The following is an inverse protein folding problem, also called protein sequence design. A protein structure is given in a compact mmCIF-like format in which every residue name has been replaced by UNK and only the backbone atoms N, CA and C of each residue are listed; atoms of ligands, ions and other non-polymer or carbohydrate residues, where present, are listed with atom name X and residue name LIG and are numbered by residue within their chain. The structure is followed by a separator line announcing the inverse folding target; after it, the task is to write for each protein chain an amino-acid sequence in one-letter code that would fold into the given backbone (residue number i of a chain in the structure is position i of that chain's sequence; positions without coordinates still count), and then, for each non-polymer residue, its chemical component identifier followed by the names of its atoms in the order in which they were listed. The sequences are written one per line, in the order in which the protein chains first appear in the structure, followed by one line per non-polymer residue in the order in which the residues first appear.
data_IF_550469671487
#
_entry.id   IF_550469671487
#
_cell.length_a   1.000
_cell.length_b   1.000
_cell.length_c   1.000
_cell.angle_alpha   90.00
_cell.angle_beta   90.00
_cell.angle_gamma   90.00
#
_symmetry.space_group_name_H-M   'P 1'
#
loop_
_entity.id
_entity.type
_entity.pdbx_description
1 polymer ?
#
# COMPACT_ATOMS: atom_id res chain seq x y z
N UNK A 1 8.44 15.40 -34.24
CA UNK A 1 7.34 15.22 -33.60
C UNK A 1 7.58 16.00 -31.99
N UNK A 2 6.88 16.83 -31.61
CA UNK A 2 7.22 17.19 -30.32
C UNK A 2 6.28 15.95 -29.08
N UNK A 3 6.88 15.78 -28.23
CA UNK A 3 6.36 15.02 -27.16
C UNK A 3 6.56 15.16 -25.55
N UNK A 4 6.34 14.99 -24.93
CA UNK A 4 6.32 14.78 -23.28
C UNK A 4 5.82 13.28 -22.83
N UNK A 5 6.22 12.70 -22.49
CA UNK A 5 6.00 11.67 -21.09
C UNK A 5 5.99 11.80 -19.88
N UNK A 6 5.34 11.17 -19.37
CA UNK A 6 5.41 11.34 -17.73
C UNK A 6 5.01 9.82 -17.11
N UNK A 7 6.05 9.67 -16.30
CA UNK A 7 6.23 8.31 -15.72
C UNK A 7 6.53 8.77 -14.09
N UNK A 8 5.16 7.87 -13.37
CA UNK A 8 5.49 7.65 -11.85
C UNK A 8 5.98 5.59 -11.47
N UNK A 9 6.81 5.44 -10.84
CA UNK A 9 7.54 4.46 -10.42
C UNK A 9 7.60 4.28 -9.31
N UNK A 10 8.38 3.52 -8.17
CA UNK A 10 9.18 3.20 -7.00
C UNK A 10 9.48 2.26 -7.19
N UNK A 11 10.85 2.63 -5.86
CA UNK A 11 11.84 1.65 -5.62
C UNK A 11 11.11 0.02 -5.31
N UNK A 12 11.50 -0.95 -5.20
CA UNK A 12 10.97 -2.12 -5.10
C UNK A 12 11.23 -2.55 -3.53
N UNK A 13 12.38 -1.96 -2.50
CA UNK A 13 12.36 -2.12 -1.67
C UNK A 13 12.37 -0.66 -0.85
N UNK A 14 12.67 0.36 -1.42
CA UNK A 14 12.68 1.55 -0.74
C UNK A 14 11.34 2.33 -0.34
N UNK A 15 10.89 3.49 0.50
CA UNK A 15 9.92 4.01 0.71
C UNK A 15 10.06 5.12 0.07
N UNK A 16 9.14 5.62 -1.28
CA UNK A 16 9.01 6.46 -2.02
C UNK A 16 8.70 6.72 -3.43
N UNK A 17 8.62 7.53 -4.36
CA UNK A 17 8.14 7.25 -5.66
C UNK A 17 9.58 8.19 -6.48
N UNK A 18 9.79 7.81 -7.54
CA UNK A 18 10.21 8.84 -8.65
C UNK A 18 9.27 9.40 -9.73
N UNK A 19 8.74 10.67 -10.00
CA UNK A 19 8.22 10.91 -10.79
C UNK A 19 9.05 11.67 -11.86
N UNK A 20 9.42 10.56 -13.20
CA UNK A 20 9.77 10.86 -14.46
C UNK A 20 9.52 11.64 -15.78
N UNK A 21 10.48 12.54 -16.05
CA UNK A 21 9.60 13.63 -17.13
C UNK A 21 10.30 13.19 -18.60
N UNK A 22 9.74 12.80 -19.54
CA UNK A 22 10.62 12.57 -21.24
C UNK A 22 10.27 13.58 -21.89
N UNK A 23 11.13 14.32 -22.85
CA UNK A 23 10.70 15.68 -23.60
C UNK A 23 11.17 15.97 -24.88
N UNK A 24 11.19 16.00 -26.05
CA UNK A 24 11.86 16.15 -26.55
C UNK A 24 12.54 17.71 -27.10
N UNK A 25 12.05 18.71 -26.48
CA UNK A 25 12.00 20.06 -26.32
C UNK A 25 12.49 20.45 -24.98
N UNK A 26 13.07 21.74 -24.87
CA UNK A 26 13.35 21.99 -23.56
C UNK A 26 11.81 22.63 -22.84
N UNK A 27 11.28 22.45 -21.85
CA UNK A 27 10.18 22.41 -20.99
C UNK A 27 10.64 22.58 -19.50
N UNK A 28 10.02 23.73 -19.12
CA UNK A 28 10.30 24.11 -17.21
C UNK A 28 8.94 23.15 -16.47
N UNK A 29 9.32 22.47 -15.65
CA UNK A 29 8.04 21.52 -14.74
C UNK A 29 7.96 22.00 -13.11
N UNK A 30 7.10 22.46 -12.81
CA UNK A 30 6.53 22.72 -11.63
C UNK A 30 6.05 21.29 -10.87
N UNK A 31 6.22 21.14 -9.41
CA UNK A 31 5.66 19.99 -9.20
C UNK A 31 5.21 20.97 -7.72
N UNK A 32 4.02 20.87 -7.24
CA UNK A 32 3.62 21.97 -6.91
C UNK A 32 2.52 20.87 -5.38
N UNK A 33 3.10 21.02 -4.10
CA UNK A 33 2.83 20.31 -2.86
C UNK A 33 1.85 21.44 -2.02
N UNK A 34 0.59 21.19 -1.55
CA UNK A 34 -0.25 22.12 -0.56
C UNK A 34 -0.39 21.09 0.17
N UNK A 35 -0.18 21.60 1.17
CA UNK A 35 -0.38 20.64 2.82
C UNK A 35 -1.15 21.12 3.83
N UNK A 36 -2.07 22.07 2.89
CA UNK A 36 -3.45 22.55 3.68
C UNK A 36 -3.96 21.37 4.15
N UNK A 37 -4.34 20.07 3.18
CA UNK A 37 -5.15 19.23 4.00
C UNK A 37 -4.60 17.82 3.96
N UNK A 38 -4.99 17.17 5.21
CA UNK A 38 -4.42 16.10 5.50
C UNK A 38 -5.27 15.66 6.26
N UNK A 39 -5.49 14.24 5.53
CA UNK A 39 -6.52 13.43 5.99
C UNK A 39 -6.45 12.15 5.96
N UNK A 40 -6.85 11.33 7.16
CA UNK A 40 -7.25 10.12 7.51
C UNK A 40 -8.76 9.49 6.43
N UNK A 41 -8.65 8.35 5.14
CA UNK A 41 -9.43 8.09 4.46
C UNK A 41 -9.33 6.50 5.55
N UNK A 42 -10.76 6.04 5.56
CA UNK A 42 -11.01 4.96 5.30
C UNK A 42 -12.40 4.25 4.18
N UNK A 43 -13.51 4.09 5.36
CA UNK A 43 -14.67 4.60 4.64
C UNK A 43 -14.85 5.84 3.97
N UNK A 44 -14.72 6.96 4.70
CA UNK A 44 -14.90 8.16 4.59
C UNK A 44 -13.19 9.38 4.75
N UNK A 45 -12.94 10.17 4.23
CA UNK A 45 -12.12 11.30 4.55
C UNK A 45 -12.45 11.66 5.54
N UNK A 46 -11.82 12.05 6.59
CA UNK A 46 -11.76 12.60 7.52
C UNK A 46 -10.57 13.46 7.99
N UNK A 47 -10.79 14.93 8.22
CA UNK A 47 -9.77 15.96 8.16
C UNK A 47 -8.57 15.76 9.85
N UNK A 48 -7.49 15.54 9.74
CA UNK A 48 -6.73 15.11 10.84
C UNK A 48 -5.85 16.34 11.09
N UNK A 49 -6.10 17.40 12.48
CA UNK A 49 -5.70 17.94 13.03
C UNK A 49 -3.71 17.88 12.94
N UNK A 50 -2.94 18.80 12.40
CA UNK A 50 -1.99 18.24 12.09
C UNK A 50 -1.33 19.44 12.10
N UNK A 51 0.53 19.25 13.08
CA UNK A 51 1.31 20.08 12.49
C UNK A 51 2.44 19.74 11.26
N UNK A 52 2.52 20.89 10.66
CA UNK A 52 3.26 20.90 9.38
C UNK A 52 4.85 21.49 9.47
N UNK A 53 5.83 20.70 9.46
CA UNK A 53 6.84 21.74 9.63
C UNK A 53 7.39 21.81 8.10
N UNK A 54 8.01 22.71 7.26
CA UNK A 54 8.51 22.32 6.00
C UNK A 54 10.39 23.16 6.50
N UNK A 55 11.51 22.56 6.00
CA UNK A 55 12.64 22.64 6.50
C UNK A 55 13.84 22.12 5.80
N UNK A 56 15.34 22.94 5.48
CA UNK A 56 15.91 22.13 4.82
C UNK A 56 16.57 20.93 5.69
N UNK A 57 16.87 19.37 4.73
CA UNK A 57 17.35 18.57 6.14
C UNK A 57 19.02 18.95 5.85
N UNK A 58 19.54 18.58 7.00
CA UNK A 58 21.41 18.45 7.19
C UNK A 58 22.19 17.60 6.46
N UNK A 59 21.73 17.15 6.22
CA UNK A 59 22.82 16.30 4.72
C UNK A 59 23.27 16.52 3.49
N UNK A 60 21.95 16.56 2.68
CA UNK A 60 21.87 17.16 1.85
C UNK A 60 21.62 18.94 1.78
N UNK A 61 20.92 19.79 2.29
CA UNK A 61 20.21 20.57 2.49
C UNK A 61 19.14 20.59 1.07
N UNK A 62 18.20 19.91 1.27
CA UNK A 62 16.83 19.74 0.65
C UNK A 62 15.68 19.71 0.95
N UNK A 63 14.32 20.29 0.27
CA UNK A 63 13.38 20.27 1.24
C UNK A 63 12.97 19.16 2.06
N UNK A 64 12.39 19.11 2.87
CA UNK A 64 11.91 18.03 4.05
C UNK A 64 10.62 19.02 4.51
N UNK A 65 9.56 17.93 4.68
CA UNK A 65 8.28 17.98 5.09
C UNK A 65 8.27 17.08 5.92
N UNK A 66 7.67 17.59 7.67
CA UNK A 66 7.26 16.25 8.47
C UNK A 66 5.59 16.97 8.71
N UNK A 67 4.99 15.77 8.87
CA UNK A 67 3.47 16.14 9.03
C UNK A 67 3.24 15.01 10.33
N UNK A 68 3.23 15.79 11.42
CA UNK A 68 2.30 15.21 12.78
C UNK A 68 1.67 15.03 13.75
N UNK A 69 0.80 14.53 13.92
CA UNK A 69 0.23 15.04 14.88
C UNK A 69 0.21 13.43 16.42
N UNK A 70 -0.76 13.58 17.33
CA UNK A 70 -0.36 12.64 18.09
C UNK A 70 -0.58 10.86 17.72
N UNK A 71 -1.39 10.59 16.79
CA UNK A 71 -1.20 9.58 16.48
C UNK A 71 -1.00 8.92 14.77
N UNK A 72 -0.79 10.11 13.82
CA UNK A 72 -0.25 10.26 12.37
C UNK A 72 1.51 10.69 12.32
N UNK A 73 2.39 10.24 11.92
CA UNK A 73 3.91 10.93 11.83
C UNK A 73 3.93 10.42 10.07
N UNK A 74 4.15 11.61 9.34
CA UNK A 74 4.73 11.03 8.09
C UNK A 74 5.56 12.35 7.38
N UNK A 75 7.00 12.05 7.15
CA UNK A 75 7.84 12.79 6.92
C UNK A 75 8.27 12.64 5.09
N UNK A 76 8.37 13.50 4.20
CA UNK A 76 8.72 13.82 2.97
C UNK A 76 10.21 14.43 2.61
N UNK A 77 11.22 13.67 1.75
CA UNK A 77 12.16 14.24 1.41
C UNK A 77 12.21 14.59 -0.17
N UNK A 78 12.41 15.66 -0.69
CA UNK A 78 12.75 15.97 -2.06
C UNK A 78 13.78 16.23 -3.00
N UNK A 79 14.25 15.92 -3.92
CA UNK A 79 15.27 16.28 -4.37
C UNK A 79 14.42 16.13 -6.23
N UNK A 80 15.55 16.58 -6.86
CA UNK A 80 15.63 16.64 -8.66
C UNK A 80 17.19 15.41 -8.60
N UNK A 81 16.79 15.26 -10.08
CA UNK A 81 17.65 14.75 -10.98
C UNK A 81 19.09 15.77 -11.34
N UNK A 82 18.48 16.55 -12.58
CA UNK A 82 19.24 17.89 -12.48
C UNK A 82 18.60 19.03 -12.67
N UNK A 83 18.89 20.22 -12.29
CA UNK A 83 18.64 21.95 -12.30
C UNK A 83 17.40 21.77 -11.45
N UNK A 84 17.47 21.00 -10.27
CA UNK A 84 17.03 21.05 -9.35
C UNK A 84 16.70 22.18 -8.60
N UNK A 85 15.45 23.31 -8.48
CA UNK A 85 15.05 24.18 -7.55
C UNK A 85 13.83 23.89 -6.73
N UNK A 86 13.86 25.30 -5.82
CA UNK A 86 12.75 24.91 -4.53
C UNK A 86 13.07 26.56 -4.54
N UNK A 87 11.33 27.17 -4.85
CA UNK A 87 10.84 28.03 -4.36
C UNK A 87 11.11 28.07 -2.91
N UNK A 88 11.44 30.39 -2.60
CA UNK A 88 11.88 30.04 -1.00
C UNK A 88 10.46 29.50 -0.17
N UNK A 89 10.13 28.90 0.75
CA UNK A 89 9.16 28.45 1.59
C UNK A 89 9.05 28.72 3.03
N UNK A 90 9.88 29.58 3.38
CA UNK A 90 10.06 29.99 4.65
C UNK A 90 8.93 30.58 5.13
N UNK A 91 8.03 29.82 6.37
CA UNK A 91 7.03 30.24 7.01
C UNK A 91 5.41 29.92 6.21
N UNK A 92 6.09 29.34 4.72
CA UNK A 92 4.71 28.64 3.65
C UNK A 92 4.21 27.25 4.84
N UNK A 93 3.10 26.90 4.22
CA UNK A 93 2.83 25.39 4.26
C UNK A 93 2.74 24.99 3.03
N UNK A 94 3.41 25.39 1.59
CA UNK A 94 3.36 25.02 0.34
C UNK A 94 4.35 25.18 -0.08
N UNK A 95 4.79 23.88 -0.80
CA UNK A 95 6.25 23.49 -1.52
C UNK A 95 5.96 23.57 -2.98
N UNK A 96 7.03 24.29 -3.92
CA UNK A 96 6.83 24.35 -5.48
C UNK A 96 8.23 23.69 -5.55
N UNK A 97 8.75 22.79 -6.17
CA UNK A 97 9.64 22.05 -6.60
C UNK A 97 9.94 22.73 -8.12
N UNK A 98 11.02 22.75 -8.73
CA UNK A 98 11.27 22.84 -10.07
C UNK A 98 12.39 22.16 -10.89
N UNK A 99 12.05 21.55 -12.09
CA UNK A 99 13.00 21.26 -13.05
C UNK A 99 13.10 21.67 -14.38
N UNK A 100 14.04 21.55 -15.21
CA UNK A 100 14.31 21.93 -16.40
C UNK A 100 14.42 20.68 -17.15
N UNK A 101 13.50 19.91 -18.40
CA UNK A 101 13.55 19.29 -18.58
C UNK A 101 13.87 19.31 -20.29
N UNK A 102 15.03 18.49 -21.03
CA UNK A 102 15.07 18.29 -22.36
C UNK A 102 15.64 16.81 -22.13
N UNK A 103 15.66 16.02 -22.75
CA UNK A 103 15.55 14.54 -22.71
C UNK A 103 14.25 13.93 -21.70
N UNK A 104 15.80 14.02 -20.77
CA UNK A 104 14.94 13.44 -19.48
C UNK A 104 15.47 13.77 -18.13
N UNK A 105 14.62 13.83 -16.94
CA UNK A 105 14.69 14.40 -15.74
C UNK A 105 13.75 13.72 -14.95
N UNK A 106 14.15 14.17 -13.52
CA UNK A 106 12.78 13.46 -12.51
C UNK A 106 12.93 13.99 -11.15
N UNK A 107 11.68 14.25 -10.24
CA UNK A 107 11.72 14.64 -8.98
C UNK A 107 11.89 13.02 -7.89
N UNK A 108 12.87 13.12 -7.17
CA UNK A 108 12.87 12.11 -6.25
C UNK A 108 11.98 12.52 -5.07
N UNK A 109 11.31 11.74 -4.30
CA UNK A 109 10.31 11.86 -3.56
C UNK A 109 10.42 10.63 -2.31
N UNK A 110 11.04 10.37 -1.05
CA UNK A 110 11.16 10.23 -0.47
C UNK A 110 10.38 10.45 1.07
N UNK A 111 9.81 8.88 1.17
CA UNK A 111 8.79 9.15 2.32
C UNK A 111 9.53 8.30 3.37
N UNK A 112 8.82 8.64 5.13
CA UNK A 112 9.27 7.92 6.04
C UNK A 112 8.72 8.09 7.24
N UNK A 113 8.47 7.44 8.12
CA UNK A 113 7.69 7.81 9.51
C UNK A 113 8.28 9.17 10.25
N UNK A 114 9.68 9.57 9.69
CA UNK A 114 10.44 10.61 10.67
C UNK A 114 11.02 11.22 9.43
N UNK A 115 11.95 12.61 9.85
CA UNK A 115 12.75 13.43 9.15
C UNK A 115 13.80 12.91 8.84
N UNK A 116 14.66 12.11 9.62
CA UNK A 116 15.76 11.64 9.20
C UNK A 116 16.09 10.47 8.56
N UNK A 117 14.56 9.51 8.61
CA UNK A 117 14.44 8.34 7.94
C UNK A 117 14.46 8.94 6.13
N UNK A 118 13.45 9.47 6.17
CA UNK A 118 12.94 10.63 4.80
C UNK A 118 14.18 10.85 4.59
N UNK A 119 15.32 11.45 4.71
CA UNK A 119 16.00 12.46 4.12
C UNK A 119 17.22 11.07 3.88
N UNK A 120 17.66 10.56 4.84
CA UNK A 120 18.57 9.42 4.22
C UNK A 120 17.59 8.13 3.35
N UNK A 121 16.77 7.98 3.13
CA UNK A 121 15.96 7.15 1.82
C UNK A 121 16.19 8.24 1.08
N UNK A 122 16.43 9.50 0.54
CA UNK A 122 16.42 10.07 -0.02
C UNK A 122 17.65 10.10 -0.76
N UNK A 123 18.64 10.15 -0.15
CA UNK A 123 20.16 9.70 -0.31
C UNK A 123 20.46 8.61 -1.23
N UNK A 124 19.35 7.53 -0.75
CA UNK A 124 19.81 6.56 -1.28
C UNK A 124 19.19 6.45 -2.61
N UNK A 125 17.83 6.99 -2.66
CA UNK A 125 17.48 6.60 -4.31
C UNK A 125 18.14 7.24 -4.95
N UNK A 126 18.85 8.49 -4.78
CA UNK A 126 19.52 9.39 -5.28
C UNK A 126 21.01 8.88 -6.15
N UNK A 127 21.38 8.17 -5.24
CA UNK A 127 22.81 6.90 -5.25
C UNK A 127 22.40 6.06 -6.39
N UNK A 128 21.35 5.59 -6.42
CA UNK A 128 20.44 4.59 -7.30
C UNK A 128 20.09 4.71 -8.74
N UNK A 129 20.02 6.27 -8.48
CA UNK A 129 19.55 7.05 -9.59
C UNK A 129 18.15 6.66 -10.66
N UNK A 130 17.42 7.51 -10.79
CA UNK A 130 15.99 7.24 -11.68
C UNK A 130 16.00 5.71 -13.02
N UNK A 131 17.21 5.62 -13.29
CA UNK A 131 17.78 5.27 -14.51
C UNK A 131 17.80 3.25 -14.31
N UNK A 132 18.70 3.21 -12.65
CA UNK A 132 18.16 2.20 -12.52
C UNK A 132 17.46 1.31 -11.34
N UNK A 133 16.29 2.30 -11.17
CA UNK A 133 15.43 2.00 -10.48
C UNK A 133 14.43 1.75 -11.22
N UNK A 134 14.17 2.41 -12.82
CA UNK A 134 13.33 2.51 -13.30
C UNK A 134 13.86 1.30 -14.03
N UNK A 135 15.00 0.60 -14.59
CA UNK A 135 15.13 -0.52 -15.24
C UNK A 135 15.30 -2.20 -14.19
N UNK A 136 15.47 -1.47 -12.82
CA UNK A 136 14.63 -2.66 -11.66
C UNK A 136 13.51 -3.13 -11.83
N UNK A 137 12.79 -1.73 -11.52
CA UNK A 137 11.42 -2.11 -11.87
C UNK A 137 10.54 -2.65 -12.70
N UNK A 138 11.00 -2.28 -13.99
CA UNK A 138 10.67 -2.71 -15.28
C UNK A 138 10.74 -4.14 -15.22
N UNK A 139 12.25 -4.61 -15.35
CA UNK A 139 12.80 -5.90 -15.12
C UNK A 139 11.75 -6.76 -13.82
N UNK A 140 11.46 -6.34 -13.02
CA UNK A 140 10.81 -7.02 -12.13
C UNK A 140 9.49 -6.91 -12.81
N UNK A 141 8.89 -6.15 -13.35
CA UNK A 141 7.06 -6.34 -13.56
C UNK A 141 7.70 -7.12 -14.75
N UNK A 142 8.27 -6.87 -16.06
CA UNK A 142 8.42 -8.55 -16.42
C UNK A 142 8.48 -9.77 -16.25
N UNK A 143 9.49 -9.63 -15.47
CA UNK A 143 9.40 -11.14 -14.75
C UNK A 143 8.10 -11.82 -13.89
N UNK A 144 7.83 -10.65 -13.69
CA UNK A 144 6.48 -11.02 -12.88
C UNK A 144 4.99 -11.15 -13.77
N UNK A 145 4.79 -10.68 -15.00
CA UNK A 145 3.84 -10.76 -15.99
C UNK A 145 4.06 -12.49 -16.37
N UNK A 146 2.33 -12.76 -16.59
CA UNK A 146 1.61 -13.93 -16.59
C UNK A 146 2.18 -13.76 -18.41
N UNK A 147 2.35 -14.43 -19.04
CA UNK A 147 2.39 -14.33 -20.53
C UNK A 147 1.28 -15.57 -21.17
N UNK A 148 0.18 -14.99 -22.20
CA UNK A 148 -1.07 -15.16 -22.64
C UNK A 148 -1.02 -14.98 -23.86
N UNK A 149 -0.20 -15.76 -24.75
CA UNK A 149 -0.09 -15.38 -26.29
C UNK A 149 -1.33 -15.43 -27.34
N UNK A 150 -1.82 -16.34 -26.96
CA UNK A 150 -3.19 -16.71 -27.59
C UNK A 150 -4.18 -15.63 -27.55
N UNK A 151 -4.22 -14.61 -26.24
CA UNK A 151 -5.14 -13.31 -26.94
C UNK A 151 -4.60 -12.50 -26.11
N UNK A 152 -3.58 -11.74 -26.29
CA UNK A 152 -3.23 -10.38 -26.01
C UNK A 152 -3.42 -9.39 -25.37
N UNK A 153 -5.36 -9.27 -25.18
CA UNK A 153 -5.84 -8.31 -24.87
C UNK A 153 -6.58 -9.35 -23.75
N UNK A 154 -6.31 -10.20 -23.28
CA UNK A 154 -6.50 -10.99 -22.03
C UNK A 154 -5.40 -10.84 -21.05
N UNK A 155 -4.30 -10.99 -22.11
CA UNK A 155 -2.50 -11.03 -21.37
C UNK A 155 -2.90 -9.79 -20.28
N UNK A 156 -3.44 -8.71 -21.74
CA UNK A 156 -3.13 -7.42 -20.71
C UNK A 156 -3.82 -7.06 -19.92
N UNK A 157 -4.94 -7.39 -19.81
CA UNK A 157 -6.03 -7.41 -18.78
C UNK A 157 -5.61 -8.41 -17.58
N UNK A 158 -5.28 -9.68 -17.84
CA UNK A 158 -4.40 -10.06 -16.39
C UNK A 158 -3.56 -9.83 -15.71
N UNK A 159 -2.75 -8.91 -16.40
CA UNK A 159 -1.36 -8.64 -16.00
C UNK A 159 -1.97 -7.42 -15.45
N UNK A 160 -2.46 -6.47 -15.64
CA UNK A 160 -3.29 -4.97 -14.86
C UNK A 160 -3.61 -5.55 -13.79
N UNK A 161 -4.48 -6.27 -13.87
CA UNK A 161 -5.41 -6.36 -12.62
C UNK A 161 -4.89 -7.45 -11.51
N UNK A 162 -3.94 -8.19 -11.97
CA UNK A 162 -2.63 -8.85 -11.14
C UNK A 162 -1.57 -7.76 -10.07
N UNK A 163 -1.02 -7.13 -11.14
CA UNK A 163 -0.18 -5.46 -10.71
C UNK A 163 -0.88 -5.06 -9.74
N UNK A 164 -2.47 -4.27 -10.17
CA UNK A 164 -2.97 -3.49 -9.11
C UNK A 164 -3.42 -4.17 -7.92
N UNK A 165 -3.60 -5.49 -7.71
CA UNK A 165 -3.72 -6.05 -6.44
C UNK A 165 -2.79 -6.10 -5.74
N UNK A 166 -1.49 -6.57 -6.81
CA UNK A 166 -0.08 -6.32 -5.28
C UNK A 166 0.10 -5.14 -4.72
N UNK A 167 0.07 -4.42 -6.02
CA UNK A 167 0.59 -2.87 -5.60
C UNK A 167 -0.85 -1.75 -4.62
N UNK A 168 -2.04 -2.75 -4.41
CA UNK A 168 -3.12 -1.59 -3.60
C UNK A 168 -2.97 -2.75 -2.65
N UNK A 169 -2.98 -4.38 -2.66
CA UNK A 169 -3.83 -5.08 -1.46
C UNK A 169 -2.61 -5.40 -0.43
N UNK A 170 -1.81 -5.05 -0.39
CA UNK A 170 -0.39 -5.34 1.01
C UNK A 170 0.39 -3.77 0.91
N UNK A 171 0.64 -3.68 1.89
CA UNK A 171 1.72 -2.72 2.38
C UNK A 171 2.81 -3.32 3.59
N UNK A 172 3.88 -2.18 3.95
CA UNK A 172 4.55 -1.85 5.00
C UNK A 172 4.09 -1.22 5.86
N UNK A 173 3.61 -1.06 7.09
CA UNK A 173 3.54 -0.25 8.40
C UNK A 173 4.96 0.96 8.23
N UNK A 174 4.69 1.98 8.56
CA UNK A 174 5.95 3.28 8.23
C UNK A 174 6.77 2.80 9.78
N UNK A 175 6.38 2.17 11.02
CA UNK A 175 7.24 2.17 12.03
C UNK A 175 7.27 0.87 12.46
N UNK A 176 6.84 -0.20 12.06
CA UNK A 176 7.52 -1.82 12.43
C UNK A 176 7.84 -1.99 10.90
N UNK A 177 7.88 -1.55 10.24
CA UNK A 177 7.83 -2.66 8.60
C UNK A 177 7.41 -3.72 8.48
N UNK A 178 6.53 -3.80 8.79
CA UNK A 178 5.65 -5.13 9.17
C UNK A 178 4.51 -5.24 8.03
N UNK A 179 4.22 -6.35 7.31
CA UNK A 179 3.85 -6.92 6.37
C UNK A 179 2.24 -6.35 6.92
N UNK A 180 1.23 -5.78 5.69
CA UNK A 180 -0.05 -5.40 6.12
C UNK A 180 -0.77 -6.25 5.21
N UNK A 181 -2.44 -6.76 5.29
CA UNK A 181 -3.07 -6.85 3.64
C UNK A 181 -4.21 -6.02 4.10
N UNK A 182 -5.07 -5.47 2.97
CA UNK A 182 -5.82 -4.84 3.10
C UNK A 182 -6.67 -4.86 1.70
N UNK A 183 -7.90 -4.35 2.05
CA UNK A 183 -9.14 -4.10 0.42
C UNK A 183 -8.03 -3.64 -0.54
N UNK A 184 -7.72 -1.86 -0.18
CA UNK A 184 -7.27 -1.25 -0.97
C UNK A 184 -6.31 -0.68 -0.28
N UNK A 185 -5.59 0.44 -1.00
CA UNK A 185 -4.77 1.75 -0.92
C UNK A 185 -5.36 2.72 -1.81
N UNK A 186 -6.10 1.96 -2.62
CA UNK A 186 -6.87 3.40 -3.64
C UNK A 186 -8.27 3.94 -3.06
N UNK A 187 -7.53 5.33 -2.87
CA UNK A 187 -9.02 6.05 -2.30
C UNK A 187 -10.36 6.28 -3.58
N UNK A 188 -10.30 5.40 -4.24
CA UNK A 188 -11.33 5.38 -4.80
C UNK A 188 -11.93 4.29 -4.51
N UNK A 189 -11.92 3.51 -3.77
CA UNK A 189 -12.67 1.92 -2.80
C UNK A 189 -13.40 2.57 -2.15
N UNK A 190 -14.53 1.81 -1.47
CA UNK A 190 -15.48 2.53 -0.05
C UNK A 190 -15.14 2.33 0.97
N UNK A 191 -14.05 0.74 0.84
CA UNK A 191 -13.57 1.00 2.45
C UNK A 191 -11.80 0.99 1.95
N UNK A 192 -11.20 1.86 2.21
CA UNK A 192 -10.00 1.77 2.01
C UNK A 192 -9.26 1.72 3.17
N UNK A 193 -7.92 1.11 2.88
CA UNK A 193 -7.29 0.67 4.50
C UNK A 193 -7.87 -0.11 5.72
N UNK A 194 -8.71 -0.96 4.80
CA UNK A 194 -9.34 -2.15 6.02
C UNK A 194 -9.14 -3.18 5.67
N UNK A 195 -8.89 -4.02 6.81
CA UNK A 195 -8.68 -5.52 6.52
C UNK A 195 -9.91 -6.43 5.90
N UNK A 196 -10.47 -6.98 5.64
CA UNK A 196 -11.48 -8.13 5.44
C UNK A 196 -11.16 -9.30 4.76
N UNK A 197 -11.38 -10.40 5.23
CA UNK A 197 -10.42 -11.75 5.45
C UNK A 197 -10.79 -12.44 4.13
N UNK A 198 -12.32 -12.13 3.54
CA UNK A 198 -12.84 -12.76 2.29
C UNK A 198 -11.73 -11.98 1.31
N UNK A 199 -11.78 -10.95 1.19
CA UNK A 199 -11.23 -10.15 0.39
C UNK A 199 -9.49 -10.60 0.31
N UNK A 200 -8.96 -10.62 1.43
CA UNK A 200 -7.79 -10.65 1.59
C UNK A 200 -7.45 -12.62 1.33
N UNK A 201 -8.02 -13.05 2.18
CA UNK A 201 -7.54 -14.39 2.07
C UNK A 201 -8.57 -15.08 0.63
N UNK A 202 -9.21 -14.61 0.39
CA UNK A 202 -9.92 -15.59 -1.01
C UNK A 202 -9.72 -15.04 -2.19
N UNK A 203 -9.51 -13.53 -2.50
CA UNK A 203 -9.34 -13.03 -3.59
C UNK A 203 -7.81 -12.13 -4.27
N UNK A 204 -6.90 -11.84 -2.77
CA UNK A 204 -5.90 -10.91 -3.08
C UNK A 204 -5.01 -11.91 -2.97
N UNK A 205 -4.96 -12.95 -1.55
CA UNK A 205 -3.55 -13.42 -1.89
C UNK A 205 -3.14 -14.14 -2.82
N UNK A 206 -4.33 -15.44 -3.16
CA UNK A 206 -4.02 -15.83 -4.45
C UNK A 206 -3.36 -15.27 -5.78
N UNK A 207 -3.55 -14.51 -5.52
CA UNK A 207 -3.12 -12.87 -6.92
C UNK A 207 -1.75 -12.78 -6.66
N UNK A 208 -1.48 -12.36 -4.72
CA UNK A 208 0.16 -12.14 -4.34
C UNK A 208 0.34 -13.51 -4.62
N UNK A 209 0.25 -14.80 -4.59
CA UNK A 209 0.49 -16.15 -5.11
C UNK A 209 1.21 -16.37 -6.40
N UNK A 210 0.87 -15.65 -7.06
CA UNK A 210 1.22 -15.78 -8.80
C UNK A 210 2.15 -14.78 -8.96
N UNK A 211 2.14 -13.84 -8.04
CA UNK A 211 3.43 -12.81 -8.44
C UNK A 211 4.44 -12.98 -7.68
N UNK A 212 4.68 -13.03 -6.32
CA UNK A 212 5.35 -13.77 -5.14
C UNK A 212 5.17 -14.84 -3.96
N UNK A 213 5.57 -15.92 -4.21
CA UNK A 213 5.06 -17.26 -3.82
C UNK A 213 5.46 -17.06 -2.22
N UNK A 214 7.07 -16.35 -2.35
CA UNK A 214 7.84 -16.55 -0.55
C UNK A 214 6.82 -15.06 0.03
N UNK A 215 6.59 -13.88 -0.33
CA UNK A 215 5.70 -13.08 0.06
C UNK A 215 4.23 -13.44 0.14
N UNK A 216 3.77 -14.12 -0.43
CA UNK A 216 2.44 -14.83 -0.37
C UNK A 216 2.26 -15.52 1.29
N UNK A 217 3.66 -16.30 1.36
CA UNK A 217 3.61 -17.31 2.77
C UNK A 217 3.58 -16.67 3.51
N UNK A 218 4.83 -15.62 3.79
CA UNK A 218 4.49 -14.78 4.68
C UNK A 218 3.43 -14.23 5.33
N UNK A 219 2.51 -13.44 4.20
CA UNK A 219 1.30 -12.53 4.12
C UNK A 219 0.27 -13.23 4.91
N UNK A 220 -0.09 -14.92 4.33
CA UNK A 220 -0.99 -15.63 4.54
C UNK A 220 -0.80 -16.28 6.16
N UNK A 221 0.26 -16.05 6.40
CA UNK A 221 0.76 -16.43 7.57
C UNK A 221 0.41 -15.27 9.46
N UNK A 222 1.14 -14.26 8.58
CA UNK A 222 0.88 -12.88 9.33
C UNK A 222 -0.61 -12.02 9.54
N UNK A 223 -1.01 -12.51 8.55
CA UNK A 223 -2.95 -12.12 8.81
C UNK A 223 -3.59 -12.71 9.09
N UNK A 224 -3.30 -14.24 9.09
CA UNK A 224 -4.12 -14.86 10.02
C UNK A 224 -3.64 -14.92 11.98
N UNK A 225 -2.44 -14.83 11.83
CA UNK A 225 -2.48 -14.82 13.47
C UNK A 225 -2.62 -13.67 13.89
N UNK A 226 -2.24 -12.10 13.30
CA UNK A 226 -2.58 -11.20 13.20
C UNK A 226 -4.67 -10.56 13.38
N UNK A 227 -5.69 -11.54 12.62
CA UNK A 227 -6.84 -10.94 11.96
C UNK A 227 -7.56 -12.55 13.20
N UNK A 228 -6.91 -13.27 13.35
CA UNK A 228 -7.90 -14.25 14.05
C UNK A 228 -8.54 -14.21 15.48
N UNK A 229 -8.14 -13.09 16.31
CA UNK A 229 -8.56 -12.79 17.53
C UNK A 229 -9.81 -12.40 17.63
N UNK A 230 -10.78 -11.83 16.36
CA UNK A 230 -11.87 -11.45 15.94
C UNK A 230 -12.57 -12.13 14.93
N UNK A 231 -12.10 -13.14 14.34
CA UNK A 231 -12.02 -14.11 13.40
C UNK A 231 -13.98 -14.05 12.96
N UNK A 232 -13.96 -13.63 11.88
CA UNK A 232 -14.92 -13.56 11.12
C UNK A 232 -16.07 -12.32 11.43
N UNK A 233 -15.65 -11.17 12.23
CA UNK A 233 -16.27 -10.02 12.19
C UNK A 233 -15.72 -9.18 10.67
N UNK A 234 -17.22 -8.66 10.30
CA UNK A 234 -16.98 -8.15 8.64
C UNK A 234 -15.85 -7.19 8.85
N UNK A 235 -15.44 -6.49 8.94
CA UNK A 235 -14.73 -5.38 9.00
C UNK A 235 -13.36 -5.03 10.12
N UNK A 236 -12.04 -5.63 10.20
CA UNK A 236 -10.42 -5.09 10.97
C UNK A 236 -9.85 -3.52 10.37
N UNK A 237 -9.52 -3.05 11.51
CA UNK A 237 -8.36 -2.33 11.12
C UNK A 237 -7.24 -3.16 10.45
N UNK A 238 -6.35 -2.44 9.80
CA UNK A 238 -5.10 -3.45 9.24
C UNK A 238 -3.88 -3.62 10.88
N UNK A 239 -4.58 -3.64 12.15
CA UNK A 239 -3.92 -3.90 12.92
C UNK A 239 -4.17 -4.90 13.63
N UNK A 240 -5.70 -5.84 12.95
CA UNK A 240 -6.36 -6.51 13.79
C UNK A 240 -7.63 -6.25 14.49
N UNK A 241 -7.63 -4.93 14.98
CA UNK A 241 -8.56 -4.47 15.59
C UNK A 241 -9.98 -4.55 15.32
N UNK A 242 -10.94 -4.44 15.90
CA UNK A 242 -12.51 -4.67 15.15
C UNK A 242 -12.67 -3.72 14.49
N UNK A 243 -12.92 -3.12 13.70
CA UNK A 243 -13.32 -1.90 12.27
C UNK A 243 -15.05 -1.88 12.57
N UNK A 244 -15.61 -2.97 12.00
CA UNK A 244 -17.31 -2.97 11.74
C UNK A 244 -17.30 -4.40 12.67
N UNK A 245 -17.94 -4.49 13.52
CA UNK A 245 -18.57 -5.95 14.52
C UNK A 245 -19.34 -6.50 13.84
N UNK A 246 -19.47 -7.73 13.66
CA UNK A 246 -20.42 -8.48 13.03
C UNK A 246 -19.86 -9.97 12.79
N UNK A 247 -21.12 -10.61 12.62
CA UNK A 247 -20.19 -12.19 12.38
C UNK A 247 -20.83 -12.03 10.97
N UNK A 248 -19.57 -12.95 9.76
CA UNK A 248 -20.07 -13.47 8.87
C UNK A 248 -19.40 -14.68 8.45
N UNK A 249 -20.03 -15.99 8.01
CA UNK A 249 -19.33 -17.22 8.05
C UNK A 249 -18.60 -17.36 6.68
N UNK A 250 -18.62 -16.51 5.73
CA UNK A 250 -17.55 -16.32 4.79
C UNK A 250 -16.13 -16.01 4.81
N UNK A 251 -16.49 -14.61 5.83
CA UNK A 251 -15.35 -14.09 6.08
C UNK A 251 -14.35 -15.38 7.25
N UNK A 252 -15.22 -15.58 7.96
CA UNK A 252 -14.47 -16.87 9.19
C UNK A 252 -14.27 -18.05 8.27
N UNK A 253 -14.99 -18.57 7.59
CA UNK A 253 -14.52 -19.33 6.40
C UNK A 253 -13.31 -19.41 5.48
N UNK A 254 -12.82 -18.44 5.56
CA UNK A 254 -11.99 -18.19 3.99
C UNK A 254 -10.25 -18.28 5.01
N UNK A 255 -10.17 -18.16 6.32
CA UNK A 255 -9.03 -18.35 6.87
C UNK A 255 -8.75 -20.41 6.61
N UNK A 256 -9.48 -21.17 6.52
CA UNK A 256 -9.83 -22.69 6.21
C UNK A 256 -9.64 -22.83 4.96
N UNK A 257 -9.88 -22.08 3.91
CA UNK A 257 -10.28 -22.14 2.97
C UNK A 257 -8.42 -21.84 1.58
N UNK A 258 -8.34 -20.95 2.42
CA UNK A 258 -6.50 -20.49 2.50
C UNK A 258 -5.50 -21.28 2.53
N UNK A 259 -5.99 -22.28 3.39
CA UNK A 259 -4.63 -23.50 3.96
C UNK A 259 -4.64 -24.30 2.49
N UNK A 260 -5.42 -24.54 1.91
CA UNK A 260 -5.73 -25.51 0.65
C UNK A 260 -3.89 -25.26 -0.03
N UNK A 261 -3.67 -24.32 0.03
CA UNK A 261 -2.34 -23.76 -0.80
C UNK A 261 -1.26 -23.80 0.19
N UNK A 262 -1.36 -24.24 1.11
CA UNK A 262 -0.23 -24.07 2.21
C UNK A 262 0.23 -25.55 2.51
N UNK A 263 1.90 -25.55 2.53
CA UNK A 263 2.48 -27.10 3.00
C UNK A 263 2.33 -27.34 4.22
N UNK A 264 2.66 -28.54 4.66
CA UNK A 264 2.59 -28.97 6.41
C UNK A 264 3.47 -28.36 7.24
N UNK A 265 4.67 -27.72 7.00
CA UNK A 265 5.31 -27.13 7.45
C UNK A 265 5.32 -25.55 8.29
N UNK A 266 4.32 -25.43 7.45
CA UNK A 266 3.67 -23.97 8.11
C UNK A 266 2.88 -24.38 8.62
N UNK A 267 1.85 -24.63 9.74
CA UNK A 267 1.42 -24.83 10.68
C UNK A 267 2.16 -25.30 12.02
N UNK A 268 2.38 -24.57 12.74
CA UNK A 268 3.41 -24.06 14.10
C UNK A 268 1.86 -24.25 14.93
N UNK A 269 2.47 -24.66 16.34
CA UNK A 269 1.60 -24.09 17.24
C UNK A 269 1.15 -23.01 17.60
N UNK A 270 1.53 -21.66 17.09
CA UNK A 270 0.91 -20.46 17.18
C UNK A 270 -0.27 -20.47 16.13
N UNK A 271 -0.06 -21.16 14.85
CA UNK A 271 -1.11 -20.82 13.53
C UNK A 271 -2.25 -21.88 13.87
N UNK A 272 -2.00 -23.12 14.59
CA UNK A 272 -3.12 -24.13 15.27
C UNK A 272 -4.04 -23.47 15.82
N UNK A 273 -3.42 -22.70 17.40
CA UNK A 273 -3.73 -22.22 18.07
C UNK A 273 -5.00 -20.68 17.51
N UNK A 274 -4.36 -19.92 16.15
CA UNK A 274 -5.25 -19.50 15.60
C UNK A 274 -6.28 -20.06 15.37
N UNK A 275 -5.67 -20.64 14.37
CA UNK A 275 -7.56 -21.52 13.49
C UNK A 275 -8.04 -22.12 14.50
N UNK A 276 -7.93 -22.76 15.89
CA UNK A 276 -8.69 -23.34 16.63
C UNK A 276 -9.58 -22.26 17.26
N UNK A 277 -9.09 -21.04 17.90
CA UNK A 277 -9.75 -19.80 17.73
C UNK A 277 -10.69 -19.03 16.91
N UNK A 278 -10.62 -19.44 15.93
CA UNK A 278 -11.39 -19.41 14.31
C UNK A 278 -12.51 -20.28 14.19
N UNK A 279 -12.19 -21.76 14.40
CA UNK A 279 -13.11 -22.55 14.58
C UNK A 279 -13.86 -22.49 15.58
N UNK A 280 -13.77 -22.05 16.94
CA UNK A 280 -14.71 -22.13 17.88
C UNK A 280 -15.96 -20.93 17.80
N UNK A 281 -15.16 -20.08 17.34
CA UNK A 281 -16.04 -18.79 16.76
C UNK A 281 -17.13 -19.36 15.99
N UNK A 282 -16.78 -19.69 15.15
CA UNK A 282 -17.54 -20.58 14.04
C UNK A 282 -18.79 -20.96 14.59
N UNK A 283 -18.30 -22.30 15.12
CA UNK A 283 -19.07 -23.22 16.56
C UNK A 283 -20.50 -22.56 17.49
N UNK A 284 -20.46 -21.53 17.73
CA UNK A 284 -20.24 -20.64 18.44
C UNK A 284 -21.46 -19.77 18.36
N UNK A 285 -21.30 -19.36 16.83
CA UNK A 285 -22.32 -18.79 16.12
C UNK A 285 -23.38 -19.81 14.96
N UNK A 286 -23.19 -20.82 15.06
CA UNK A 286 -24.21 -21.68 14.47
C UNK A 286 -25.30 -22.07 15.65
N UNK A 287 -26.36 -22.00 14.51
CA UNK A 287 -27.67 -22.17 15.30
C UNK A 287 -28.12 -23.63 14.55
N UNK A 288 -28.19 -24.50 15.67
CA UNK A 288 -28.29 -25.96 15.82
C UNK A 288 -29.69 -26.15 15.42
N UNK A 289 -30.80 -25.19 15.75
CA UNK A 289 -32.29 -25.30 15.13
C UNK A 289 -32.44 -25.01 13.84
N UNK A 290 -31.69 -23.88 13.08
CA UNK A 290 -32.22 -23.68 11.85
C UNK A 290 -31.01 -24.59 10.87
N UNK A 291 -29.59 -24.50 11.51
CA UNK A 291 -29.13 -24.93 10.45
C UNK A 291 -27.92 -23.88 9.76
N UNK A 292 -28.00 -22.89 9.87
CA UNK A 292 -27.63 -21.46 9.77
C UNK A 292 -26.59 -20.46 11.18
N UNK A 293 -26.42 -19.76 10.31
CA UNK A 293 -25.15 -18.71 10.80
C UNK A 293 -26.29 -17.39 11.23
N UNK A 294 -25.86 -16.56 11.88
CA UNK A 294 -26.12 -15.16 12.35
C UNK A 294 -25.46 -14.29 11.33
N UNK A 295 -26.00 -13.41 10.84
CA UNK A 295 -25.60 -12.35 9.89
C UNK A 295 -26.09 -10.82 10.58
N UNK A 296 -25.33 -10.15 10.72
CA UNK A 296 -25.43 -8.49 10.98
C UNK A 296 -25.17 -8.01 10.08
N UNK A 297 -25.28 -8.07 8.80
CA UNK A 297 -25.66 -7.02 7.27
C UNK A 297 -27.18 -7.25 6.83
N UNK A 298 -27.45 -6.56 6.16
CA UNK A 298 -28.55 -6.76 5.09
C UNK A 298 -27.93 -6.84 3.93
N UNK A 299 -29.08 -8.11 3.08
CA UNK A 299 -27.95 -8.16 1.65
C UNK A 299 -27.54 -7.17 0.83
N UNK A 300 -27.26 -5.80 1.55
CA UNK A 300 -26.91 -4.44 0.93
C UNK A 300 -25.68 -4.27 1.59
N UNK A 301 -24.90 -4.93 2.09
CA UNK A 301 -23.31 -5.12 3.07
C UNK A 301 -23.33 -3.58 3.68
N UNK A 302 -24.98 -3.00 4.54
CA UNK A 302 -25.09 -2.34 5.15
C UNK A 302 -25.77 -2.81 6.93
N UNK A 303 -25.66 -2.02 7.93
CA UNK A 303 -25.79 -2.14 9.36
C UNK A 303 -27.63 -2.51 8.80
N UNK A 304 -27.78 -3.47 9.52
CA UNK A 304 -29.18 -3.82 9.39
C UNK A 304 -29.81 -3.30 11.29
#
# INVERSE_FOLDING_TARGET
MRFVYRRIFTDLKEKGLIYSFESSEEIEISLFFDLKDVCLLRFDSYKIDTKKIIKRDKWLGNPLINIFSSGVSLALAFDGDKDFEVDDFKGKQTLNLKISCQNKNCFYIAVNYDPDGASATLIHLKRKGYSGIYNEFLDWLKKKTIPYPKDPALETRLNENLFFNYFYSIAKDMESDKYLALTSRSPRYYVSGAFWERDCFLWSLPAIQLVFPQLYQHLVREMILMHSKNPGDHAHYIDGTVLYPGFELDEAASYFIILNNLEDHFFDEALIRALEEVFERIEREYDFRTGLYKTFLLSSDDPA
#
